data_IF_094942480952
#
_entry.id   IF_094942480952
#
_cell.length_a   1.000
_cell.length_b   1.000
_cell.length_c   1.000
_cell.angle_alpha   90.00
_cell.angle_beta   90.00
_cell.angle_gamma   90.00
#
_symmetry.space_group_name_H-M   'P 1'
#
loop_
_entity.id
_entity.type
_entity.pdbx_description
1 polymer ?
#
# COMPACT_ATOMS: atom_id res chain seq x y z
N UNK A 1 -10.52 19.09 -7.43
CA UNK A 1 -9.07 18.27 -7.80
C UNK A 1 -9.08 17.70 -6.60
N UNK A 2 -8.95 16.79 -5.69
CA UNK A 2 -8.82 15.68 -4.38
C UNK A 2 -6.91 16.18 -4.56
N UNK A 3 -6.69 16.80 -3.26
CA UNK A 3 -5.31 17.17 -3.15
C UNK A 3 -4.76 15.38 -2.92
N UNK A 4 -3.35 15.20 -2.94
CA UNK A 4 -2.51 14.59 -2.74
C UNK A 4 -2.15 14.09 -0.96
N UNK A 5 -2.15 12.98 -1.15
CA UNK A 5 -2.15 12.81 0.50
C UNK A 5 -3.18 12.69 1.54
N UNK A 6 -4.95 13.26 0.82
CA UNK A 6 -5.75 12.92 1.66
C UNK A 6 -6.38 11.55 1.83
N UNK A 7 -6.71 10.71 0.99
CA UNK A 7 -7.48 9.87 0.68
C UNK A 7 -6.41 8.39 0.02
N UNK A 8 -6.45 7.80 0.78
CA UNK A 8 -5.35 5.91 0.20
C UNK A 8 -6.34 5.05 0.01
N UNK A 9 -6.17 4.53 -0.45
CA UNK A 9 -6.53 2.90 -0.36
C UNK A 9 -5.62 2.19 -0.89
N UNK A 10 -6.16 0.92 -0.12
CA UNK A 10 -5.40 -0.24 -0.04
C UNK A 10 -6.02 -1.47 -1.01
N UNK A 11 -5.42 -2.29 -1.57
CA UNK A 11 -5.92 -3.52 -2.37
C UNK A 11 -4.66 -4.56 -2.52
N UNK A 12 -4.96 -5.46 -3.28
CA UNK A 12 -4.45 -6.99 -3.06
C UNK A 12 -4.45 -7.63 -4.57
N UNK A 13 -3.48 -8.20 -5.16
CA UNK A 13 -3.75 -9.20 -6.13
C UNK A 13 -3.12 -10.20 -6.16
N UNK A 14 -3.70 -11.89 -6.84
CA UNK A 14 -2.57 -12.58 -7.09
C UNK A 14 -1.69 -13.10 -8.48
N UNK A 15 -0.97 -13.35 -8.20
CA UNK A 15 -0.31 -13.53 -9.74
C UNK A 15 0.62 -14.81 -9.48
N UNK A 16 0.73 -15.95 -10.60
CA UNK A 16 1.76 -17.17 -10.90
C UNK A 16 3.47 -16.79 -11.80
N UNK A 17 3.75 -16.60 -10.31
CA UNK A 17 5.05 -16.92 -11.47
C UNK A 17 5.61 -17.81 -12.74
N UNK A 18 6.40 -18.28 -12.70
CA UNK A 18 6.62 -19.41 -13.99
C UNK A 18 7.23 -20.35 -13.58
N UNK A 19 7.66 -20.22 -11.95
CA UNK A 19 7.60 -22.00 -11.25
C UNK A 19 6.95 -22.35 -11.05
N UNK A 20 5.14 -21.67 -11.33
CA UNK A 20 4.11 -22.06 -10.60
C UNK A 20 3.86 -21.64 -9.43
N UNK A 21 4.84 -20.94 -9.23
CA UNK A 21 4.38 -20.59 -7.43
C UNK A 21 3.60 -19.10 -7.64
N UNK A 22 2.67 -19.39 -6.24
CA UNK A 22 1.44 -17.56 -6.22
C UNK A 22 2.43 -17.26 -5.34
N UNK A 23 2.21 -15.92 -5.84
CA UNK A 23 2.57 -14.61 -4.93
C UNK A 23 1.27 -13.79 -5.03
N UNK A 24 1.14 -13.09 -4.05
CA UNK A 24 -0.02 -11.72 -3.64
C UNK A 24 1.05 -10.70 -3.38
N UNK A 25 0.29 -9.70 -3.78
CA UNK A 25 0.88 -8.56 -3.57
C UNK A 25 -0.27 -7.36 -2.95
N UNK A 26 0.27 -6.64 -1.77
CA UNK A 26 -0.77 -6.12 -1.42
C UNK A 26 0.10 -4.72 -1.58
N UNK A 27 -0.62 -3.40 -1.58
CA UNK A 27 -0.28 -2.07 -1.73
C UNK A 27 -0.65 -1.02 -1.27
N UNK A 28 -0.55 -0.03 -1.12
CA UNK A 28 -1.01 1.30 -0.77
C UNK A 28 -1.25 2.17 -1.81
N UNK A 29 -2.37 2.89 -2.16
CA UNK A 29 -2.04 3.61 -3.53
C UNK A 29 -2.55 5.27 -2.72
N UNK A 30 -2.17 5.97 -3.25
CA UNK A 30 -2.88 7.76 -3.28
C UNK A 30 -3.82 7.48 -4.27
N UNK A 31 -5.28 7.75 -3.77
CA UNK A 31 -6.40 7.77 -4.47
C UNK A 31 -6.43 8.97 -5.51
N UNK A 32 -5.64 10.27 -5.46
CA UNK A 32 -5.50 11.17 -6.36
C UNK A 32 -4.83 11.27 -7.41
N UNK A 33 -3.52 10.93 -6.84
CA UNK A 33 -2.66 10.58 -8.12
C UNK A 33 -2.08 9.71 -8.36
N UNK A 34 -3.38 8.49 -8.34
CA UNK A 34 -2.24 7.03 -8.43
C UNK A 34 -0.92 6.39 -7.82
N UNK A 35 -0.33 7.26 -7.55
CA UNK A 35 0.78 6.92 -7.02
C UNK A 35 0.67 5.33 -6.02
N UNK A 36 1.50 4.82 -6.37
CA UNK A 36 1.80 3.59 -5.34
C UNK A 36 2.67 3.54 -4.60
N UNK A 37 2.39 4.19 -3.56
CA UNK A 37 2.79 4.35 -2.13
C UNK A 37 4.25 3.46 -1.64
N UNK A 38 3.28 2.00 -1.18
CA UNK A 38 4.44 1.15 -0.76
C UNK A 38 3.32 -0.01 -1.30
N UNK A 39 4.54 -1.53 -1.24
CA UNK A 39 3.97 -2.68 -1.39
C UNK A 39 4.16 -3.69 -0.97
N UNK A 40 3.79 -5.13 -0.41
CA UNK A 40 4.49 -5.97 -0.16
C UNK A 40 4.03 -7.21 -0.70
N UNK A 41 4.75 -8.39 -1.00
CA UNK A 41 4.34 -9.32 -1.61
C UNK A 41 4.65 -10.90 -0.43
N UNK A 42 4.02 -11.42 -0.60
CA UNK A 42 3.67 -12.65 0.52
C UNK A 42 3.57 -14.18 -0.92
N UNK A 43 4.12 -15.09 0.17
CA UNK A 43 3.99 -16.26 -0.50
C UNK A 43 2.24 -17.02 0.45
N UNK A 44 1.37 -16.44 1.65
CA UNK A 44 1.08 -16.48 2.14
C UNK A 44 -0.78 -16.14 1.64
N UNK A 45 -1.63 -16.22 2.20
CA UNK A 45 -2.97 -15.34 1.67
C UNK A 45 -2.71 -13.68 2.32
N UNK A 46 -3.86 -13.14 1.88
CA UNK A 46 -4.03 -11.64 2.40
C UNK A 46 -4.90 -12.12 3.57
N UNK A 47 -3.24 -11.06 4.55
CA UNK A 47 -3.69 -11.02 6.04
C UNK A 47 -3.80 -9.36 6.53
N UNK A 48 -4.20 -9.00 7.88
CA UNK A 48 -4.30 -8.07 7.97
C UNK A 48 -3.39 -7.55 8.42
N UNK A 49 -2.08 -8.16 8.79
CA UNK A 49 -0.90 -7.75 9.26
C UNK A 49 0.16 -7.12 8.45
N UNK A 50 0.00 -7.97 7.30
CA UNK A 50 0.56 -7.12 5.82
C UNK A 50 -0.04 -5.70 5.23
N UNK A 51 -1.46 -5.68 5.27
CA UNK A 51 -1.99 -4.22 5.03
C UNK A 51 -1.57 -3.29 5.89
N UNK A 52 -1.26 -3.73 7.23
CA UNK A 52 -0.61 -2.34 8.25
C UNK A 52 0.45 -2.53 7.99
N UNK A 53 1.23 -2.90 7.66
CA UNK A 53 2.90 -3.05 7.35
C UNK A 53 3.24 -2.35 5.95
N UNK A 54 2.28 -2.25 5.07
CA UNK A 54 2.32 -1.79 3.87
C UNK A 54 1.65 -0.65 4.24
N UNK A 55 0.52 0.07 4.87
CA UNK A 55 0.03 1.14 5.21
C UNK A 55 1.16 2.03 5.96
N UNK A 56 1.83 1.22 7.28
CA UNK A 56 3.09 2.16 7.97
C UNK A 56 3.93 2.77 6.97
N UNK A 57 4.76 1.55 6.24
CA UNK A 57 5.60 2.06 4.96
C UNK A 57 5.40 2.66 4.19
N UNK A 58 3.60 2.97 3.67
CA UNK A 58 3.69 3.66 2.76
C UNK A 58 3.83 5.58 3.65
N UNK A 59 3.32 5.69 4.98
CA UNK A 59 3.83 6.67 5.24
C UNK A 59 4.96 6.98 5.59
N UNK A 60 5.89 6.31 6.24
CA UNK A 60 7.18 6.32 6.03
C UNK A 60 7.66 6.78 5.08
N UNK A 61 7.48 6.19 4.08
CA UNK A 61 8.08 6.56 2.62
C UNK A 61 7.57 8.00 1.85
N UNK A 62 6.37 8.75 2.34
CA UNK A 62 5.90 9.55 2.45
C UNK A 62 6.28 10.58 3.07
N UNK A 63 6.71 10.47 3.77
CA UNK A 63 6.59 11.62 4.99
C UNK A 63 7.90 11.46 5.59
N UNK A 64 8.44 10.51 5.72
CA UNK A 64 9.71 10.18 6.51
C UNK A 64 9.53 10.46 8.11
N UNK A 65 10.03 11.13 8.96
CA UNK A 65 9.76 11.44 10.05
C UNK A 65 9.12 12.51 10.48
N UNK A 66 8.45 13.20 9.18
CA UNK A 66 7.64 14.31 9.08
C UNK A 66 6.12 13.75 9.28
N UNK A 67 5.29 14.69 10.10
CA UNK A 67 3.64 13.91 10.67
C UNK A 67 2.77 14.98 9.11
N UNK A 68 2.26 13.77 8.15
CA UNK A 68 1.36 14.56 7.43
C UNK A 68 0.20 16.01 7.72
N UNK A 69 0.46 16.96 7.33
CA UNK A 69 -0.30 18.60 7.64
C UNK A 69 -2.09 18.18 7.87
N UNK A 70 -2.47 17.24 7.53
CA UNK A 70 -3.82 16.49 7.63
C UNK A 70 -3.69 15.12 8.16
N UNK A 71 -4.68 14.64 8.59
CA UNK A 71 -4.69 13.26 8.94
C UNK A 71 -5.11 12.36 7.22
N UNK A 72 -4.42 11.13 6.85
CA UNK A 72 -4.61 10.27 5.62
C UNK A 72 -6.00 9.64 5.93
N UNK A 73 -7.03 9.98 4.97
CA UNK A 73 -7.83 8.85 5.05
C UNK A 73 -7.79 7.73 4.40
N UNK A 74 -8.02 6.59 4.87
CA UNK A 74 -7.96 5.32 4.23
C UNK A 74 -9.18 4.69 4.48
#
# INVERSE_FOLDING_TARGET
MKESNQRWCSDGFEFRCDNGEKRRVTFALDCSDREALHWAVTTGGFDSETVQDVMLGAVERRFGNELPASPVEC
#
